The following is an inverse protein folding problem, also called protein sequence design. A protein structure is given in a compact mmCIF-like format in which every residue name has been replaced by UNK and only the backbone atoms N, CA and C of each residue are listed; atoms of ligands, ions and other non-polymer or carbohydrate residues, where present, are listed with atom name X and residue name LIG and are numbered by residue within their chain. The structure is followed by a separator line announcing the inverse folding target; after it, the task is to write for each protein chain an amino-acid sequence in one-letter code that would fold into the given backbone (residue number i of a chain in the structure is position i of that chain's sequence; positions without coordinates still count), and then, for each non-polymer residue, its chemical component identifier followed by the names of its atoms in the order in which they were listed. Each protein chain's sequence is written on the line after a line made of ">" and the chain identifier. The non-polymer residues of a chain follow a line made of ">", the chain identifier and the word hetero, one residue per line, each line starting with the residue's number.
data_IF_936745363777
#
_entry.id   IF_936745363777
#
_cell.length_a   1.000
_cell.length_b   1.000
_cell.length_c   1.000
_cell.angle_alpha   90.00
_cell.angle_beta   90.00
_cell.angle_gamma   90.00
#
_symmetry.space_group_name_H-M   'P 1'
#
loop_
_entity.id
_entity.type
_entity.pdbx_description
1 polymer ?
#
# COMPACT_ATOMS: atom_id res chain seq x y z
N UNK A 1 -22.03 28.53 -16.20
CA UNK A 1 -22.08 27.67 -15.13
C UNK A 1 -20.98 27.13 -14.73
N UNK A 2 -19.94 27.63 -13.29
CA UNK A 2 -18.71 27.05 -13.21
C UNK A 2 -18.59 25.91 -12.71
N UNK A 3 -18.09 25.35 -13.18
CA UNK A 3 -17.52 23.83 -12.88
C UNK A 3 -16.51 24.11 -11.70
N UNK A 4 -16.64 23.82 -10.68
CA UNK A 4 -16.00 23.25 -9.75
C UNK A 4 -14.86 22.43 -10.39
N UNK A 5 -13.41 22.52 -10.10
CA UNK A 5 -12.49 21.37 -10.82
C UNK A 5 -12.35 20.63 -9.12
N UNK A 6 -13.01 19.19 -9.65
CA UNK A 6 -12.81 18.37 -8.13
C UNK A 6 -11.27 18.47 -8.50
N UNK A 7 -10.41 19.42 -7.13
CA UNK A 7 -9.23 19.02 -7.15
C UNK A 7 -8.73 18.27 -6.08
N UNK A 8 -8.54 17.29 -7.14
CA UNK A 8 -7.73 15.62 -6.97
C UNK A 8 -6.56 16.07 -6.24
N UNK A 9 -6.61 15.88 -5.02
CA UNK A 9 -6.04 15.63 -4.30
C UNK A 9 -5.49 14.33 -3.91
N UNK A 10 -4.40 13.95 -4.68
CA UNK A 10 -3.88 12.16 -4.44
C UNK A 10 -3.17 12.16 -3.02
N UNK A 11 -3.59 11.40 -2.63
CA UNK A 11 -2.75 11.09 -1.13
C UNK A 11 -1.84 10.07 -1.34
N UNK A 12 -0.74 10.56 -0.22
CA UNK A 12 -0.08 9.80 0.24
C UNK A 12 -0.26 8.54 0.73
N UNK A 13 -0.39 7.10 0.28
CA UNK A 13 -1.11 6.15 0.80
C UNK A 13 -0.33 5.34 1.45
N UNK A 14 0.96 4.60 0.55
CA UNK A 14 1.79 3.57 1.23
C UNK A 14 3.08 3.62 0.70
N UNK A 15 3.99 3.30 2.03
CA UNK A 15 5.41 3.02 0.99
C UNK A 15 5.67 1.17 1.06
N UNK A 16 5.90 0.97 0.21
CA UNK A 16 6.26 -0.96 0.13
C UNK A 16 7.86 -0.97 -0.10
N UNK A 17 8.27 -1.39 0.19
CA UNK A 17 9.91 -2.28 -0.13
C UNK A 17 9.87 -3.49 0.13
N UNK A 18 10.75 -4.20 -0.36
CA UNK A 18 11.24 -5.21 -1.42
C UNK A 18 12.42 -6.26 0.13
N UNK A 19 12.86 -5.44 1.00
CA UNK A 19 12.97 -5.94 1.89
C UNK A 19 12.95 -5.53 3.26
N UNK A 20 12.75 -6.03 4.25
CA UNK A 20 12.50 -5.81 5.98
C UNK A 20 13.03 -4.32 6.39
N UNK A 21 12.59 -4.12 7.47
CA UNK A 21 13.02 -2.58 7.99
C UNK A 21 12.94 -1.41 7.13
N UNK A 22 12.04 -1.14 6.43
CA UNK A 22 12.10 -0.10 4.93
C UNK A 22 13.42 0.17 4.17
N UNK A 23 14.51 -1.08 4.19
CA UNK A 23 15.31 -1.02 3.60
C UNK A 23 15.13 -1.63 1.88
N UNK A 24 16.30 -1.86 0.95
CA UNK A 24 16.05 -1.91 -0.45
C UNK A 24 15.40 -1.23 -1.12
N UNK A 25 14.78 -2.05 -2.26
CA UNK A 25 14.28 -0.72 -3.02
C UNK A 25 12.54 -0.84 -2.13
N UNK A 26 12.54 1.07 -2.62
CA UNK A 26 11.30 0.86 -1.98
C UNK A 26 10.27 1.50 -3.01
N UNK A 27 9.25 2.19 -2.84
CA UNK A 27 8.38 2.71 -4.05
C UNK A 27 6.96 3.43 -2.41
N UNK A 28 6.71 4.43 -3.26
CA UNK A 28 5.58 5.00 -2.24
C UNK A 28 4.58 5.55 -3.34
N UNK A 29 3.47 4.86 -2.90
CA UNK A 29 1.52 5.03 -3.21
C UNK A 29 1.03 6.21 -3.50
N UNK A 30 0.96 6.74 -4.48
CA UNK A 30 0.12 8.05 -4.17
C UNK A 30 -1.37 7.72 -4.88
N UNK A 31 -2.27 8.30 -4.25
CA UNK A 31 -3.96 7.50 -5.23
C UNK A 31 -4.95 8.52 -4.31
N UNK A 32 -5.94 8.02 -4.90
CA UNK A 32 -7.72 8.38 -4.35
C UNK A 32 -7.29 7.45 -3.25
N UNK A 33 -8.59 7.68 -1.95
CA UNK A 33 -8.89 7.28 -1.49
C UNK A 33 -10.03 6.13 -1.65
N UNK A 34 -10.44 4.57 -0.83
CA UNK A 34 -11.21 4.02 -1.42
C UNK A 34 -11.03 3.17 -3.02
N UNK A 35 -9.79 3.21 -3.32
CA UNK A 35 -9.09 2.80 -4.75
C UNK A 35 -8.58 1.48 -4.96
N UNK A 36 -8.54 0.84 -5.49
CA UNK A 36 -7.72 -0.36 -5.76
C UNK A 36 -6.68 -0.59 -6.56
N UNK A 37 -5.24 -0.68 -6.25
CA UNK A 37 -3.82 -0.56 -6.81
C UNK A 37 -3.39 -1.62 -6.93
N UNK A 38 -2.50 -2.05 -8.50
CA UNK A 38 -1.86 -3.02 -8.94
C UNK A 38 -0.30 -2.78 -8.52
N UNK A 39 0.19 -3.52 -7.29
CA UNK A 39 2.19 -3.33 -7.00
C UNK A 39 2.68 -3.64 -8.03
N UNK A 40 1.97 -4.37 -9.06
CA UNK A 40 3.10 -4.66 -10.22
C UNK A 40 4.38 -5.35 -10.27
N UNK A 41 5.53 -4.71 -10.13
CA UNK A 41 6.94 -5.10 -10.20
C UNK A 41 6.81 -6.11 -8.55
N UNK A 42 6.53 -5.35 -7.83
CA UNK A 42 6.23 -5.67 -6.11
C UNK A 42 5.68 -6.88 -6.08
N UNK A 43 4.80 -7.56 -6.83
CA UNK A 43 4.34 -8.59 -6.67
C UNK A 43 4.66 -9.54 -5.90
N UNK A 44 4.53 -10.20 -4.63
CA UNK A 44 5.16 -11.30 -3.91
C UNK A 44 6.64 -10.76 -3.84
N UNK A 45 6.50 -10.07 -3.63
CA UNK A 45 8.39 -8.99 -3.33
C UNK A 45 8.19 -7.88 -2.30
N UNK A 46 7.10 -7.69 -1.22
CA UNK A 46 7.13 -6.30 -0.32
C UNK A 46 7.28 -7.14 0.90
N UNK A 47 8.32 -6.90 1.42
CA UNK A 47 8.64 -7.35 3.22
C UNK A 47 8.58 -6.47 4.07
N UNK A 48 8.57 -4.96 3.52
CA UNK A 48 7.99 -4.04 4.86
C UNK A 48 7.10 -2.91 4.44
N UNK A 49 6.31 -2.26 5.05
CA UNK A 49 5.57 -1.48 4.53
C UNK A 49 4.58 -0.26 5.46
N UNK A 50 4.67 0.39 5.48
CA UNK A 50 4.04 2.20 6.49
C UNK A 50 2.85 2.44 5.65
N UNK A 51 1.84 3.34 6.46
CA UNK A 51 0.69 4.13 5.49
C UNK A 51 0.81 5.35 6.05
N UNK A 52 -0.09 6.01 5.31
CA UNK A 52 0.26 7.89 5.97
C UNK A 52 -1.22 8.73 6.35
N UNK A 53 -0.90 9.62 6.57
CA UNK A 53 -1.89 10.46 6.53
C UNK A 53 -3.27 9.98 7.57
N UNK A 54 -3.10 9.23 8.45
CA UNK A 54 -3.79 8.28 9.45
C UNK A 54 -5.06 6.90 8.54
N UNK A 55 -4.59 7.21 7.43
CA UNK A 55 -5.40 6.22 6.40
C UNK A 55 -4.80 4.92 7.26
N UNK A 56 -5.84 3.88 6.48
CA UNK A 56 -5.02 2.43 6.67
C UNK A 56 -4.96 1.82 5.44
N UNK A 57 -4.18 0.83 4.95
CA UNK A 57 -4.40 0.21 3.43
C UNK A 57 -4.36 -1.04 3.71
N UNK A 58 -5.36 -1.65 2.35
CA UNK A 58 -5.41 -3.64 2.81
C UNK A 58 -4.71 -3.41 1.82
N UNK A 59 -3.82 -4.80 1.79
CA UNK A 59 -3.17 -5.55 0.99
C UNK A 59 -3.82 -6.79 0.35
N UNK A 60 -3.45 -7.17 -0.80
CA UNK A 60 -4.52 -8.79 -0.98
C UNK A 60 -3.35 -9.62 -1.75
N UNK A 61 -3.23 -11.04 -1.41
CA UNK A 61 -2.68 -11.93 -1.50
C UNK A 61 -2.90 -12.18 -3.67
N UNK A 62 -3.88 -11.91 -3.60
CA UNK A 62 -4.64 -11.67 -5.28
C UNK A 62 -4.71 -10.55 -5.92
N UNK A 63 -4.67 -10.45 -7.33
CA UNK A 63 -5.01 -9.37 -7.82
C UNK A 63 -6.27 -8.62 -8.02
N UNK A 64 -6.62 -7.60 -8.29
CA UNK A 64 -8.16 -7.60 -8.51
C UNK A 64 -8.73 -6.96 -7.06
N UNK A 65 -8.09 -6.73 -5.82
CA UNK A 65 -8.55 -6.67 -4.25
C UNK A 65 -9.19 -7.85 -3.73
N UNK A 66 -8.35 -9.12 -4.06
CA UNK A 66 -8.74 -10.23 -3.37
C UNK A 66 -8.29 -11.30 -3.23
N UNK A 67 -8.82 -12.05 -2.22
CA UNK A 67 -8.26 -13.15 -1.28
C UNK A 67 -7.34 -12.36 0.36
N UNK A 68 -7.18 -13.07 0.59
CA UNK A 68 -6.94 -12.48 2.68
C UNK A 68 -5.96 -11.56 2.08
N UNK A 69 -5.71 -10.44 3.44
CA UNK A 69 -4.37 -10.33 3.65
C UNK A 69 -4.30 -9.14 4.78
N UNK A 70 -3.47 -8.36 4.90
CA UNK A 70 -3.41 -7.65 6.32
C UNK A 70 -4.41 -6.44 6.27
N UNK A 71 -4.68 -5.74 7.23
CA UNK A 71 -4.97 -4.33 7.45
C UNK A 71 -4.13 -3.70 7.93
N UNK A 72 -3.18 -3.07 7.33
CA UNK A 72 -1.90 -1.79 7.49
C UNK A 72 -2.69 -0.88 8.12
N UNK A 73 -2.58 -0.60 9.21
CA UNK A 73 -2.86 0.85 10.18
C UNK A 73 -1.76 1.67 10.72
N UNK A 74 -0.57 0.96 10.31
CA UNK A 74 1.14 1.89 11.08
C UNK A 74 1.96 1.01 10.28
N UNK A 75 2.93 1.45 10.85
CA UNK A 75 4.19 0.67 10.05
C UNK A 75 4.33 -1.25 10.27
N UNK A 76 4.94 -1.46 9.56
CA UNK A 76 5.28 -2.97 9.34
C UNK A 76 6.58 -3.41 8.99
N UNK A 77 7.64 -3.40 9.89
CA UNK A 77 9.10 -3.85 9.62
C UNK A 77 9.30 -5.37 9.24
N UNK A 78 8.62 -6.25 9.23
CA UNK A 78 8.42 -7.08 8.55
C UNK A 78 6.89 -8.06 8.49
N UNK A 79 6.35 -8.28 7.08
CA UNK A 79 4.74 -8.49 6.88
C UNK A 79 4.71 -10.11 7.02
N UNK A 80 6.36 -10.72 7.23
CA UNK A 80 5.96 -12.43 7.20
C UNK A 80 5.56 -12.44 8.95
N UNK A 81 5.58 -11.38 9.82
CA UNK A 81 4.98 -11.20 11.30
C UNK A 81 3.35 -11.47 11.36
N UNK A 82 2.96 -10.78 10.22
CA UNK A 82 1.51 -10.77 9.29
C UNK A 82 1.21 -12.47 9.59
N UNK A 83 1.97 -13.32 8.38
CA UNK A 83 1.67 -14.40 7.58
C UNK A 83 1.39 -13.47 6.20
N UNK A 84 1.57 -12.53 5.91
CA UNK A 84 1.60 -11.94 4.27
C UNK A 84 2.21 -12.70 3.50
N UNK A 85 3.60 -11.78 3.60
CA UNK A 85 4.64 -12.51 3.02
C UNK A 85 5.18 -13.68 3.02
N UNK A 86 5.79 -14.51 2.33
CA UNK A 86 6.56 -15.67 2.01
C UNK A 86 7.89 -15.71 2.16
#
# INVERSE_FOLDING_TARGET
>A
SSAFAAVSTAYTLLTVCNDVNFSGNCITFTGNLNTCYSVHEYNDAISSTKVYGGIFCRLYRDGDCRGAGPLITGPVYNLNDMGFAN
#
